data_IF_459978100587
#
_entry.id   IF_459978100587
#
_cell.length_a   1.000
_cell.length_b   1.000
_cell.length_c   1.000
_cell.angle_alpha   90.00
_cell.angle_beta   90.00
_cell.angle_gamma   90.00
#
_symmetry.space_group_name_H-M   'P 1'
#
loop_
_entity.id
_entity.type
_entity.pdbx_description
1 polymer ?
#
# COMPACT_ATOMS: atom_id res chain seq x y z
N UNK A 1 -26.05 7.82 16.97
CA UNK A 1 -25.03 6.80 16.86
C UNK A 1 -24.36 7.29 17.57
N UNK A 2 -23.56 6.18 18.29
CA UNK A 2 -22.23 6.11 19.43
C UNK A 2 -21.14 6.36 18.65
N UNK A 3 -20.17 7.57 18.08
CA UNK A 3 -19.09 7.36 17.84
C UNK A 3 -17.67 6.28 18.03
N UNK A 4 -17.98 5.71 17.64
CA UNK A 4 -16.68 4.23 18.05
C UNK A 4 -15.97 4.02 17.26
N UNK A 5 -14.58 3.04 16.62
CA UNK A 5 -13.75 3.35 16.02
C UNK A 5 -13.91 2.71 14.51
N UNK A 6 -14.91 1.61 14.31
CA UNK A 6 -16.10 1.30 13.55
C UNK A 6 -16.58 2.52 12.93
N UNK A 7 -17.12 3.72 13.63
CA UNK A 7 -18.03 4.29 13.44
C UNK A 7 -17.17 5.16 12.36
N UNK A 8 -16.15 5.33 13.04
CA UNK A 8 -14.96 6.36 11.91
C UNK A 8 -14.82 5.76 11.13
N UNK A 9 -13.71 4.95 11.32
CA UNK A 9 -13.40 4.11 9.76
C UNK A 9 -14.22 4.21 8.73
N UNK A 10 -15.38 3.75 8.86
CA UNK A 10 -16.76 3.60 7.93
C UNK A 10 -16.90 5.05 7.36
N UNK A 11 -16.65 5.79 8.27
CA UNK A 11 -16.26 7.45 7.90
C UNK A 11 -15.91 7.85 7.08
N UNK A 12 -14.42 7.77 7.22
CA UNK A 12 -13.32 7.68 6.53
C UNK A 12 -13.00 7.04 5.50
N UNK A 13 -13.91 6.21 4.77
CA UNK A 13 -13.35 4.95 3.91
C UNK A 13 -14.76 5.89 2.74
N UNK A 14 -16.40 6.37 3.90
CA UNK A 14 -17.10 6.77 3.15
C UNK A 14 -16.59 8.19 2.64
N UNK A 15 -15.81 9.08 2.96
CA UNK A 15 -15.60 10.37 2.20
C UNK A 15 -14.40 9.97 0.71
N UNK A 16 -13.94 8.43 1.33
CA UNK A 16 -13.15 8.75 0.15
C UNK A 16 -13.70 8.43 -0.51
N UNK A 17 -14.05 7.52 -0.87
CA UNK A 17 -15.53 7.15 -1.95
C UNK A 17 -16.22 7.87 -2.62
N UNK A 18 -16.74 8.94 -2.01
CA UNK A 18 -17.88 9.62 -2.33
C UNK A 18 -17.23 11.35 -2.67
N UNK A 19 -15.80 11.50 -2.09
CA UNK A 19 -15.41 12.89 -2.38
C UNK A 19 -14.05 12.70 -2.89
N UNK A 20 -12.99 12.12 -3.29
CA UNK A 20 -12.19 11.54 -3.74
C UNK A 20 -11.93 10.49 -4.68
N UNK A 21 -12.82 9.73 -4.83
CA UNK A 21 -13.24 9.23 -6.23
C UNK A 21 -12.74 7.53 -5.76
N UNK A 22 -12.40 7.46 -4.55
CA UNK A 22 -11.90 6.08 -4.32
C UNK A 22 -12.68 4.88 -4.52
N UNK A 23 -11.84 3.81 -5.09
CA UNK A 23 -13.15 2.50 -5.21
C UNK A 23 -12.68 1.81 -3.94
N UNK A 24 -13.64 1.05 -3.34
CA UNK A 24 -14.18 0.27 -2.25
C UNK A 24 -14.04 -0.95 -2.26
N UNK A 25 -12.87 -1.75 -2.61
CA UNK A 25 -12.74 -2.88 -2.72
C UNK A 25 -13.70 -4.09 -1.58
N UNK A 26 -14.13 -5.36 -2.30
CA UNK A 26 -14.77 -6.21 -0.91
C UNK A 26 -14.36 -7.28 -1.63
N UNK A 27 -14.44 -8.01 -0.46
CA UNK A 27 -14.23 -9.48 -0.90
C UNK A 27 -12.33 -9.84 -0.90
N UNK A 28 -11.77 -9.09 -0.80
CA UNK A 28 -10.64 -9.30 -0.86
C UNK A 28 -10.12 -9.29 0.69
N UNK A 29 -9.69 -10.75 1.06
CA UNK A 29 -9.27 -10.96 2.30
C UNK A 29 -7.64 -11.60 2.67
N UNK A 30 -7.08 -11.51 1.73
CA UNK A 30 -5.65 -12.30 1.63
C UNK A 30 -4.63 -11.52 0.51
N UNK A 31 -3.46 -11.73 0.60
CA UNK A 31 -2.03 -11.53 -0.41
C UNK A 31 -2.59 -12.27 -1.83
N UNK A 32 -3.28 -13.67 -2.20
CA UNK A 32 -3.76 -14.02 -3.47
C UNK A 32 -4.66 -12.55 -4.02
N UNK A 33 -5.54 -12.36 -3.51
CA UNK A 33 -6.65 -11.04 -3.41
C UNK A 33 -5.97 -9.97 -4.13
N UNK A 34 -5.16 -9.75 -3.27
CA UNK A 34 -4.54 -8.71 -3.90
C UNK A 34 -3.55 -8.24 -5.01
N UNK A 35 -2.72 -9.65 -5.20
CA UNK A 35 -2.07 -9.99 -6.34
C UNK A 35 -3.02 -10.04 -7.75
N UNK A 36 -4.03 -10.57 -7.85
CA UNK A 36 -4.85 -10.76 -8.68
C UNK A 36 -5.51 -9.44 -9.09
N UNK A 37 -5.75 -7.98 -8.19
CA UNK A 37 -5.77 -6.76 -8.51
C UNK A 37 -4.84 -6.45 -8.36
N UNK A 38 -3.37 -6.65 -8.01
CA UNK A 38 -2.38 -5.77 -8.54
C UNK A 38 -2.15 -6.03 -10.19
N UNK A 39 -1.91 -7.43 -10.66
CA UNK A 39 -1.92 -8.04 -11.92
C UNK A 39 -2.80 -7.15 -13.01
N UNK A 40 -4.33 -7.50 -12.39
CA UNK A 40 -5.25 -6.54 -13.53
C UNK A 40 -4.60 -5.40 -13.82
N UNK A 41 -4.36 -4.17 -12.64
CA UNK A 41 -4.36 -2.96 -12.78
C UNK A 41 -2.85 -2.72 -13.62
N UNK A 42 -1.67 -3.67 -13.31
CA UNK A 42 -0.22 -3.81 -14.20
C UNK A 42 -0.74 -3.81 -15.41
N UNK A 43 -1.83 -5.16 -16.11
CA UNK A 43 -1.94 -4.59 -17.60
C UNK A 43 -2.72 -4.11 -17.91
N UNK A 44 -3.65 -3.11 -17.45
CA UNK A 44 -4.39 -1.98 -17.41
C UNK A 44 -3.26 -1.11 -17.84
N UNK A 45 -2.53 -0.34 -17.01
CA UNK A 45 -1.54 0.83 -16.58
C UNK A 45 -0.61 0.75 -18.09
N UNK A 46 -0.12 -0.30 -18.37
CA UNK A 46 1.12 -0.80 -19.32
C UNK A 46 0.47 -1.14 -20.59
N UNK A 47 -1.14 -1.11 -20.99
CA UNK A 47 -1.47 -2.13 -22.01
C UNK A 47 -1.03 -3.38 -22.80
N UNK A 48 -0.66 -3.86 -21.55
CA UNK A 48 -0.36 -5.57 -21.71
C UNK A 48 -0.85 -6.51 -20.90
N UNK A 49 -0.52 -7.74 -21.73
CA UNK A 49 -1.39 -8.89 -21.69
C UNK A 49 0.01 -9.70 -20.60
N UNK A 50 -0.23 -9.77 -19.40
CA UNK A 50 0.68 -10.74 -18.46
C UNK A 50 0.73 -12.15 -18.97
N UNK A 51 1.46 -13.17 -19.36
CA UNK A 51 1.52 -14.42 -19.03
C UNK A 51 1.64 -14.82 -18.10
N UNK A 52 1.33 -15.75 -17.72
CA UNK A 52 1.26 -17.40 -16.86
C UNK A 52 3.09 -17.11 -16.05
N UNK A 53 3.50 -17.32 -17.01
CA UNK A 53 4.87 -16.96 -16.44
C UNK A 53 5.60 -15.58 -15.94
N UNK A 54 5.29 -14.38 -16.45
CA UNK A 54 5.34 -13.34 -16.03
C UNK A 54 4.32 -12.49 -14.71
N UNK A 55 3.40 -13.56 -14.69
CA UNK A 55 2.62 -13.06 -13.12
C UNK A 55 2.97 -14.29 -12.33
N UNK A 56 3.77 -15.04 -12.38
CA UNK A 56 4.63 -16.03 -11.36
C UNK A 56 5.73 -15.18 -11.01
N UNK A 57 6.52 -14.76 -12.04
CA UNK A 57 7.75 -14.25 -11.72
C UNK A 57 7.68 -13.08 -10.77
N UNK A 58 6.60 -12.14 -11.24
CA UNK A 58 6.33 -10.96 -10.63
C UNK A 58 5.53 -11.27 -9.20
N UNK A 59 4.95 -12.25 -8.88
CA UNK A 59 4.36 -13.22 -7.68
C UNK A 59 5.51 -12.99 -6.83
N UNK A 60 6.35 -14.10 -7.28
CA UNK A 60 8.09 -14.48 -6.78
C UNK A 60 8.74 -13.04 -6.68
N UNK A 61 8.77 -12.30 -7.26
CA UNK A 61 9.67 -11.02 -6.81
C UNK A 61 8.42 -10.24 -5.79
N UNK A 62 7.02 -9.83 -5.40
CA UNK A 62 6.52 -9.25 -4.56
C UNK A 62 6.37 -10.26 -3.01
N UNK A 63 6.72 -11.27 -2.89
CA UNK A 63 6.23 -12.46 -2.22
C UNK A 63 7.75 -12.51 -1.30
N UNK A 64 8.38 -13.53 -2.26
CA UNK A 64 9.85 -13.63 -1.60
C UNK A 64 10.76 -12.42 -1.09
N UNK A 65 11.34 -13.08 0.37
CA UNK A 65 11.57 -11.96 1.34
C UNK A 65 13.55 -11.73 1.01
N UNK A 66 13.94 -12.62 0.04
CA UNK A 66 15.24 -12.06 -0.89
C UNK A 66 15.04 -11.09 -1.38
N UNK A 67 13.91 -10.16 -1.67
CA UNK A 67 13.81 -8.81 -1.72
C UNK A 67 13.85 -7.80 -1.36
N UNK A 68 15.19 -6.98 -0.97
CA UNK A 68 15.57 -5.89 -0.20
C UNK A 68 14.02 -5.23 -0.03
N UNK A 69 13.99 -4.51 1.08
CA UNK A 69 12.28 -3.92 1.42
C UNK A 69 13.15 -2.01 0.92
N UNK A 70 14.00 -1.68 0.43
CA UNK A 70 14.59 -0.37 0.08
C UNK A 70 14.14 -0.90 -1.52
N UNK A 71 13.91 -1.60 -2.17
CA UNK A 71 13.51 -1.85 -3.29
C UNK A 71 12.11 -2.03 -3.57
N UNK A 72 11.02 -2.18 -2.90
CA UNK A 72 9.77 -1.79 -2.82
C UNK A 72 9.62 -0.51 -2.73
N UNK A 73 10.30 0.08 -2.19
CA UNK A 73 10.59 1.92 -2.14
C UNK A 73 10.44 2.08 -3.86
N UNK A 74 11.52 1.97 -4.56
CA UNK A 74 12.48 2.30 -5.54
C UNK A 74 11.66 2.17 -6.81
N UNK A 75 10.58 0.74 -6.63
CA UNK A 75 9.85 0.49 -7.46
C UNK A 75 8.48 1.51 -7.65
N UNK A 76 7.64 1.89 -6.47
CA UNK A 76 6.68 2.88 -6.10
C UNK A 76 7.10 4.23 -6.92
N UNK A 77 8.19 4.36 -6.13
CA UNK A 77 9.05 5.68 -6.59
C UNK A 77 9.27 5.86 -7.98
N UNK A 78 9.06 5.19 -8.68
CA UNK A 78 9.99 4.94 -10.24
C UNK A 78 11.50 5.09 -9.77
N UNK A 79 12.15 4.82 -9.10
CA UNK A 79 13.65 5.08 -8.75
C UNK A 79 14.40 3.96 -9.17
N UNK A 80 13.07 2.63 -9.88
CA UNK A 80 14.05 1.29 -10.38
C UNK A 80 12.82 0.70 -10.53
N UNK A 81 12.50 0.32 -11.75
CA UNK A 81 11.75 -0.55 -12.75
C UNK A 81 11.73 -2.20 -12.83
N UNK A 82 10.71 -2.49 -12.90
CA UNK A 82 10.39 -3.85 -13.14
C UNK A 82 10.71 -4.33 -14.48
N UNK A 83 11.53 -5.36 -15.36
CA UNK A 83 11.24 -5.64 -16.44
C UNK A 83 10.72 -6.98 -16.51
N UNK A 84 9.79 -7.29 -17.95
CA UNK A 84 9.53 -8.40 -18.35
C UNK A 84 9.66 -8.54 -20.20
N UNK A 85 9.74 -9.95 -20.33
CA UNK A 85 9.79 -9.97 -21.57
C UNK A 85 8.78 -9.03 -22.59
N UNK A 86 8.80 -8.71 -23.36
CA UNK A 86 7.61 -8.24 -24.57
C UNK A 86 7.26 -9.77 -25.43
N UNK A 87 5.86 -9.54 -25.32
CA UNK A 87 5.15 -10.57 -25.79
C UNK A 87 5.57 -10.91 -27.21
N UNK A 88 5.98 -11.47 -28.01
CA UNK A 88 6.22 -12.01 -29.39
C UNK A 88 7.85 -10.85 -29.55
N UNK A 89 8.28 -11.02 -29.14
CA UNK A 89 9.55 -9.81 -28.94
C UNK A 89 11.05 -10.66 -28.13
N UNK A 90 11.85 -10.63 -28.68
CA UNK A 90 13.01 -10.76 -28.11
C UNK A 90 13.71 -9.34 -26.89
N UNK A 91 12.91 -8.36 -26.77
CA UNK A 91 13.50 -7.27 -26.66
C UNK A 91 12.16 -7.35 -24.67
N UNK A 92 12.86 -7.29 -23.96
CA UNK A 92 12.16 -6.11 -22.40
C UNK A 92 11.55 -5.07 -22.93
N UNK A 93 10.28 -5.35 -21.85
CA UNK A 93 9.57 -4.11 -21.31
C UNK A 93 9.65 -3.33 -19.88
N UNK A 94 9.62 -2.12 -19.60
CA UNK A 94 9.56 -1.66 -18.51
C UNK A 94 7.97 -1.35 -17.86
N UNK A 95 7.96 -1.98 -16.70
CA UNK A 95 6.42 -2.22 -15.68
C UNK A 95 6.35 -0.55 -15.57
N UNK A 96 5.28 -0.09 -15.52
CA UNK A 96 5.05 1.47 -14.45
C UNK A 96 4.00 0.31 -13.80
N UNK A 97 4.37 0.84 -12.26
CA UNK A 97 3.67 0.62 -11.53
C UNK A 97 2.65 1.54 -10.87
N UNK A 98 2.93 2.49 -11.43
CA UNK A 98 2.17 3.84 -10.96
C UNK A 98 2.65 4.78 -11.67
N UNK A 99 1.46 6.09 -12.32
CA UNK A 99 1.78 6.91 -13.16
C UNK A 99 1.67 8.34 -12.82
N UNK A 100 3.31 8.40 -11.89
CA UNK A 100 3.57 9.86 -11.75
C UNK A 100 3.45 11.08 -12.03
N UNK A 101 3.64 10.84 -13.84
CA UNK A 101 3.50 11.64 -14.82
C UNK A 101 1.94 12.51 -14.81
N UNK A 102 0.74 11.45 -14.97
CA UNK A 102 -0.27 11.65 -15.24
C UNK A 102 -0.77 10.73 -14.07
N UNK A 103 -1.69 11.62 -13.05
CA UNK A 103 -1.80 11.13 -11.62
C UNK A 103 -3.34 10.29 -12.27
N UNK A 104 -4.80 10.89 -13.36
CA UNK A 104 -5.45 10.58 -12.95
C UNK A 104 -5.08 8.91 -13.85
N UNK A 105 -4.04 8.57 -14.64
CA UNK A 105 -4.80 7.31 -15.20
C UNK A 105 -4.37 6.24 -14.11
N UNK A 106 -4.24 6.44 -12.86
CA UNK A 106 -4.23 5.87 -11.69
C UNK A 106 -5.24 5.47 -11.20
N UNK A 107 -5.30 4.14 -11.04
CA UNK A 107 -6.94 3.84 -10.01
C UNK A 107 -6.27 3.72 -8.66
N UNK A 108 -7.49 4.49 -7.54
CA UNK A 108 -7.25 4.44 -6.29
C UNK A 108 -8.31 3.67 -5.96
N UNK A 109 -8.14 2.89 -4.74
CA UNK A 109 -8.79 1.87 -3.88
C UNK A 109 -8.38 2.25 -2.26
N UNK A 110 -9.55 1.84 -1.61
CA UNK A 110 -10.04 1.66 -0.28
C UNK A 110 -10.02 0.15 0.21
N UNK A 111 -9.44 -0.31 1.26
CA UNK A 111 -9.64 -1.86 2.01
C UNK A 111 -10.15 -1.53 3.32
N UNK A 112 -10.92 -2.18 4.01
CA UNK A 112 -11.35 -2.41 4.86
C UNK A 112 -11.10 -3.88 5.72
N UNK A 113 -10.82 -3.64 7.03
CA UNK A 113 -10.88 -5.35 7.70
C UNK A 113 -9.89 -6.11 7.27
N UNK A 114 -8.76 -5.82 6.36
CA UNK A 114 -7.87 -7.01 5.67
C UNK A 114 -7.16 -7.67 6.66
N UNK A 115 -7.65 -8.68 6.27
CA UNK A 115 -7.03 -9.98 7.18
C UNK A 115 -5.63 -10.40 6.58
N UNK A 116 -4.25 -10.51 7.59
CA UNK A 116 -3.68 -11.68 7.18
C UNK A 116 -2.59 -12.51 8.44
N UNK A 117 -2.15 -13.58 7.54
CA UNK A 117 -1.49 -13.89 8.44
C UNK A 117 -0.22 -13.44 9.10
N UNK A 118 0.35 -13.54 10.27
CA UNK A 118 1.44 -13.44 10.83
C UNK A 118 2.14 -15.15 10.89
N UNK A 119 3.26 -15.13 9.64
CA UNK A 119 4.09 -16.39 9.35
C UNK A 119 5.04 -17.10 10.35
N UNK A 120 5.27 -16.37 11.43
CA UNK A 120 6.29 -16.21 12.32
C UNK A 120 5.24 -16.57 13.39
N UNK A 121 3.69 -15.96 14.09
CA UNK A 121 3.29 -16.41 15.12
C UNK A 121 1.79 -16.89 14.72
N UNK A 122 1.62 -17.46 13.94
CA UNK A 122 0.29 -17.51 13.11
C UNK A 122 -0.72 -17.13 13.77
N UNK A 123 -0.45 -15.85 13.80
CA UNK A 123 -1.64 -14.90 14.82
C UNK A 123 -2.32 -14.69 13.30
N UNK A 124 -3.64 -13.95 13.24
CA UNK A 124 -4.18 -13.76 12.29
C UNK A 124 -4.31 -12.06 12.27
N UNK A 125 -3.92 -11.64 12.02
CA UNK A 125 -4.10 -10.04 12.32
C UNK A 125 -4.84 -8.97 10.96
N UNK A 126 -5.73 -8.54 11.44
CA UNK A 126 -6.93 -7.48 10.74
C UNK A 126 -6.70 -6.06 11.13
N UNK A 127 -6.25 -5.59 9.89
CA UNK A 127 -6.05 -4.09 9.82
C UNK A 127 -7.50 -3.37 9.53
N UNK A 128 -7.20 -2.46 10.30
CA UNK A 128 -8.51 -1.02 9.96
C UNK A 128 -8.72 -1.26 8.39
N UNK A 129 -7.60 -0.01 8.01
CA UNK A 129 -7.53 0.42 6.73
C UNK A 129 -6.42 0.66 5.71
N UNK A 130 -6.37 -0.10 4.31
CA UNK A 130 -5.38 0.07 3.58
C UNK A 130 -5.97 1.30 1.99
N UNK A 131 -5.11 1.72 1.68
CA UNK A 131 -5.07 2.52 0.76
C UNK A 131 -3.97 1.86 -0.37
N UNK A 132 -4.51 2.21 -1.17
CA UNK A 132 -3.60 1.09 -2.38
C UNK A 132 -3.68 2.26 -3.40
N UNK A 133 -2.37 2.12 -4.52
CA UNK A 133 -2.91 2.87 -5.69
C UNK A 133 -2.74 1.63 -6.85
N UNK A 134 -3.28 1.71 -7.96
CA UNK A 134 -3.46 0.80 -8.97
C UNK A 134 -2.98 -0.99 -8.09
N UNK A 135 -3.96 -1.33 -7.27
CA UNK A 135 -3.74 -2.58 -6.64
C UNK A 135 -2.42 -2.13 -5.49
N UNK A 136 -1.29 -1.95 -5.70
CA UNK A 136 0.07 -1.83 -4.43
C UNK A 136 -0.51 -1.11 -3.50
N UNK A 137 -0.91 -1.72 -2.34
CA UNK A 137 -0.95 -1.40 -0.96
C UNK A 137 0.60 -0.25 -0.37
N UNK A 138 0.00 1.12 -0.46
CA UNK A 138 1.19 2.01 0.24
C UNK A 138 0.80 2.74 1.46
N UNK A 139 -0.45 2.51 2.19
CA UNK A 139 -0.83 3.28 3.07
C UNK A 139 -1.45 2.06 4.10
N UNK A 140 -0.95 2.30 5.62
CA UNK A 140 -1.47 1.66 6.31
C UNK A 140 -2.28 2.55 7.46
N UNK A 141 -3.42 2.59 7.85
CA UNK A 141 -4.27 3.03 8.80
C UNK A 141 -4.46 2.38 10.12
N UNK A 142 -4.28 2.23 11.08
CA UNK A 142 -4.53 2.29 12.54
C UNK A 142 -5.81 3.11 12.91
N UNK A 143 -6.64 3.21 13.27
CA UNK A 143 -7.57 3.90 14.07
C UNK A 143 -8.09 3.22 15.54
N UNK A 144 -8.02 4.51 16.77
CA UNK A 144 -8.36 4.56 17.58
C UNK A 144 -9.82 5.26 18.35
N UNK A 145 -10.79 4.57 18.61
CA UNK A 145 -11.16 5.33 19.63
C UNK A 145 -10.77 7.12 20.22
N UNK A 146 -11.82 7.75 19.95
CA UNK A 146 -11.59 9.60 20.38
C UNK A 146 -11.21 9.47 21.57
N UNK A 147 -11.29 8.29 22.78
CA UNK A 147 -11.20 8.61 24.07
C UNK A 147 -9.73 7.74 24.39
N UNK A 148 -9.07 7.05 23.32
CA UNK A 148 -8.15 6.27 23.76
C UNK A 148 -6.92 6.98 23.28
N UNK A 149 -5.40 7.20 23.59
CA UNK A 149 -4.68 7.73 23.52
C UNK A 149 -3.94 7.36 22.42
N UNK A 150 -3.58 8.30 21.24
CA UNK A 150 -2.82 8.04 19.90
C UNK A 150 -1.61 6.99 19.90
N UNK A 151 -0.93 7.55 21.31
CA UNK A 151 0.47 6.09 21.65
C UNK A 151 -0.35 4.63 21.22
N UNK A 152 -1.37 4.35 21.87
CA UNK A 152 -1.48 2.74 21.36
C UNK A 152 -1.86 2.49 20.07
N UNK A 153 -2.40 3.38 19.33
CA UNK A 153 -2.15 3.06 17.83
C UNK A 153 -1.05 3.07 17.32
N UNK A 154 -0.37 3.83 17.52
CA UNK A 154 1.67 4.13 17.21
C UNK A 154 2.22 2.54 18.14
N UNK A 155 1.58 1.97 19.19
CA UNK A 155 2.36 0.69 19.61
C UNK A 155 1.73 -0.24 19.17
N UNK A 156 0.35 0.06 18.73
CA UNK A 156 -0.19 -1.73 18.21
C UNK A 156 0.82 -1.60 16.63
N UNK A 157 1.07 -0.35 15.65
CA UNK A 157 2.11 -0.25 14.56
C UNK A 157 2.93 -1.15 14.65
N UNK A 158 3.57 -0.94 15.77
CA UNK A 158 5.06 -0.74 15.82
C UNK A 158 5.25 -2.45 16.42
N UNK A 159 4.34 -3.02 17.65
CA UNK A 159 4.59 -4.36 17.93
C UNK A 159 3.72 -5.18 17.56
N UNK A 160 2.42 -5.15 16.84
CA UNK A 160 1.73 -6.39 16.12
C UNK A 160 1.82 -6.36 14.81
N UNK A 161 1.61 -4.96 13.45
CA UNK A 161 1.85 -5.18 12.50
C UNK A 161 3.05 -5.37 11.86
N UNK A 162 4.21 -4.72 12.41
CA UNK A 162 5.61 -4.79 12.03
C UNK A 162 5.85 -6.10 10.85
N UNK A 163 6.06 -7.03 11.35
CA UNK A 163 6.91 -8.30 10.63
C UNK A 163 5.70 -8.45 9.82
N UNK A 164 4.27 -8.16 9.72
CA UNK A 164 3.09 -8.28 8.72
C UNK A 164 3.19 -7.31 7.66
N UNK A 165 3.63 -6.21 8.32
CA UNK A 165 3.72 -5.38 7.04
C UNK A 165 4.84 -4.97 6.48
N UNK A 166 6.19 -6.01 6.92
CA UNK A 166 7.38 -6.31 6.57
C UNK A 166 7.43 -7.73 5.63
N UNK A 167 6.07 -8.34 5.46
CA UNK A 167 5.98 -9.83 4.43
C UNK A 167 5.10 -9.44 3.19
N UNK A 168 5.18 -10.16 2.41
CA UNK A 168 5.00 -10.54 1.25
C UNK A 168 4.45 -9.35 0.47
N UNK A 169 3.29 -8.90 -0.22
CA UNK A 169 3.06 -7.92 -0.96
C UNK A 169 2.85 -6.51 0.27
N UNK A 170 2.83 -6.54 1.18
CA UNK A 170 2.84 -5.62 2.01
C UNK A 170 4.07 -4.85 2.27
N UNK A 171 4.97 -5.20 1.93
CA UNK A 171 5.91 -4.74 2.01
C UNK A 171 6.00 -3.28 1.03
N UNK A 172 5.16 -3.04 0.21
CA UNK A 172 4.74 -1.93 -0.55
C UNK A 172 4.06 -0.96 0.44
N UNK A 173 4.27 -1.12 0.87
CA UNK A 173 3.28 -0.14 2.46
C UNK A 173 4.41 1.01 2.76
N UNK A 174 4.47 2.75 2.37
CA UNK A 174 5.53 2.97 2.65
C UNK A 174 4.76 4.14 3.54
N UNK A 175 4.01 4.07 4.07
CA UNK A 175 3.37 5.16 5.39
C UNK A 175 2.25 4.35 5.98
N UNK A 176 2.67 4.71 7.27
CA UNK A 176 2.16 3.89 8.29
C UNK A 176 1.28 5.55 9.29
N UNK A 177 0.01 5.24 9.31
CA UNK A 177 -0.92 6.23 9.60
C UNK A 177 -2.09 5.37 10.82
N UNK A 178 -1.48 6.44 12.22
CA UNK A 178 -2.30 5.89 13.37
C UNK A 178 -3.02 7.34 13.90
N UNK A 179 -4.30 7.01 13.68
CA UNK A 179 -5.35 8.05 14.03
C UNK A 179 -6.27 7.47 15.19
N UNK A 180 -6.80 8.74 16.23
CA UNK A 180 -7.71 8.96 16.90
C UNK A 180 -8.32 9.79 16.93
N UNK A 181 -9.00 10.31 16.31
CA UNK A 181 -9.88 11.22 14.97
C UNK A 181 -9.71 12.94 15.62
N UNK A 182 -8.80 12.70 16.66
CA UNK A 182 -8.42 14.41 17.36
C UNK A 182 -7.03 14.76 16.69
N UNK A 183 -6.14 13.55 16.84
CA UNK A 183 -4.58 13.56 16.21
C UNK A 183 -4.76 12.17 15.04
N UNK A 184 -3.66 12.83 14.34
CA UNK A 184 -3.22 11.91 13.50
C UNK A 184 -1.47 12.14 13.36
N UNK A 185 -0.85 10.79 13.28
CA UNK A 185 0.39 10.73 13.15
C UNK A 185 1.23 9.84 12.07
N UNK A 186 1.61 10.59 11.14
CA UNK A 186 2.22 9.87 10.05
C UNK A 186 3.63 9.28 10.35
N UNK A 187 4.19 8.06 9.91
CA UNK A 187 5.14 7.63 9.82
C UNK A 187 6.02 6.82 9.35
N UNK A 188 6.82 6.98 8.47
CA UNK A 188 7.58 6.03 7.22
C UNK A 188 7.57 4.27 7.58
N UNK A 189 7.36 3.70 7.43
CA UNK A 189 7.53 2.19 6.78
C UNK A 189 9.32 1.90 6.37
N UNK A 190 10.18 2.51 7.53
CA UNK A 190 11.51 2.16 7.14
C UNK A 190 12.14 1.51 8.57
N UNK A 191 12.95 0.68 8.89
CA UNK A 191 13.14 -0.25 10.05
C UNK A 191 14.15 0.21 11.10
N UNK A 192 14.56 1.30 10.42
CA UNK A 192 16.03 1.73 11.35
C UNK A 192 16.62 2.39 10.66
N UNK A 193 16.84 4.23 10.50
CA UNK A 193 17.57 4.66 10.07
C UNK A 193 17.32 6.26 9.57
N UNK A 194 17.16 7.21 10.40
CA UNK A 194 17.92 8.45 10.10
C UNK A 194 18.58 8.39 8.54
N UNK A 195 18.15 8.10 7.15
CA UNK A 195 19.02 9.07 5.90
C UNK A 195 18.50 9.88 5.74
N UNK A 196 19.84 10.86 5.73
CA UNK A 196 19.84 12.30 5.94
C UNK A 196 18.64 12.06 4.03
N UNK A 197 17.73 13.32 4.16
CA UNK A 197 17.03 13.62 2.88
C UNK A 197 18.17 14.11 1.68
N UNK A 198 18.31 13.45 0.63
CA UNK A 198 19.11 14.44 -0.44
C UNK A 198 17.87 14.92 -1.59
N UNK A 199 17.97 15.77 -2.45
CA UNK A 199 17.36 15.80 -3.50
C UNK A 199 16.23 15.31 -3.97
N UNK A 200 16.60 14.49 -4.06
CA UNK A 200 15.68 13.03 -4.16
C UNK A 200 14.15 13.19 -3.46
N UNK A 201 14.39 13.46 -2.21
CA UNK A 201 13.18 13.95 -0.89
C UNK A 201 12.05 14.94 -1.47
N UNK A 202 12.51 16.07 -2.25
CA UNK A 202 11.69 16.80 -2.63
C UNK A 202 10.76 15.95 -3.32
N UNK A 203 11.08 15.36 -4.59
CA UNK A 203 10.33 14.64 -5.70
C UNK A 203 9.48 13.34 -4.69
N UNK A 204 9.80 12.71 -3.74
CA UNK A 204 9.12 12.14 -3.29
C UNK A 204 8.18 12.93 -2.03
N UNK A 205 8.26 13.86 -1.37
CA UNK A 205 7.34 14.96 -0.47
C UNK A 205 6.34 15.40 -1.20
N UNK A 206 6.84 15.58 -2.60
CA UNK A 206 5.49 16.57 -3.84
C UNK A 206 4.98 15.33 -3.65
N UNK A 207 5.01 13.50 -4.13
CA UNK A 207 4.46 12.61 -4.58
C UNK A 207 3.66 12.24 -3.11
N UNK A 208 4.65 12.13 -1.72
CA UNK A 208 2.89 12.15 -0.77
C UNK A 208 2.26 13.41 -1.04
N UNK A 209 2.63 14.20 -0.61
CA UNK A 209 1.85 15.60 -0.99
C UNK A 209 0.90 15.22 -1.75
N UNK A 210 0.86 14.78 -3.17
CA UNK A 210 -0.13 14.31 -3.91
C UNK A 210 -1.41 12.99 -3.08
N UNK A 211 -0.66 12.35 -2.89
CA UNK A 211 -1.40 11.23 -1.70
C UNK A 211 -1.89 11.48 -0.73
N UNK A 212 -1.17 12.30 -0.07
CA UNK A 212 -1.85 12.89 0.86
C UNK A 212 -3.19 13.79 0.84
N UNK A 213 -3.12 14.99 -0.19
CA UNK A 213 -4.61 16.05 -0.60
C UNK A 213 -5.37 14.84 -1.47
N UNK A 214 -5.38 13.73 -1.95
CA UNK A 214 -6.27 13.02 -1.93
C UNK A 214 -6.95 12.24 -1.21
N UNK A 215 -6.58 12.44 0.11
CA UNK A 215 -6.75 11.52 1.58
C UNK A 215 -7.54 12.41 2.57
N UNK A 216 -6.91 13.49 2.58
CA UNK A 216 -7.09 14.59 3.70
C UNK A 216 -7.95 15.92 2.75
#
# INVERSE_FOLDING_TARGET
MKQNEKWYENDFVKKLVEKQEYIKLQGIKDTEGLLKIIFIEIERLNSIKLKEENKQKLKELFTLTKTEKIQFAQWIWNFDTITIPKENSSREQRLKLIDWENWENNNFYVLQQFSTKNKETNKTNIFDSLILINGFPLIFFEFKDKNVKIKKAISDIKNDYKNVLNSDVLRFVQILVASNFEKIKLMSNNDKEEKKLNLTDIQIMEKILIILFKIF
#
